data_IF_395454678479
#
_entry.id   IF_395454678479
#
_cell.length_a   1.000
_cell.length_b   1.000
_cell.length_c   1.000
_cell.angle_alpha   90.00
_cell.angle_beta   90.00
_cell.angle_gamma   90.00
#
_symmetry.space_group_name_H-M   'P 1'
#
loop_
_entity.id
_entity.type
_entity.pdbx_description
1 polymer ?
#
# COMPACT_ATOMS: atom_id res chain seq x y z
N UNK A 1 -30.57 -3.10 9.57
CA UNK A 1 -29.82 -2.41 8.93
C UNK A 1 -29.07 -3.62 8.84
N UNK A 2 -29.00 -4.81 7.61
CA UNK A 2 -28.67 -6.51 7.64
C UNK A 2 -27.34 -6.28 7.11
N UNK A 3 -26.12 -6.30 7.05
CA UNK A 3 -25.06 -6.68 6.33
C UNK A 3 -24.80 -7.84 5.84
N UNK A 4 -25.74 -8.20 5.14
CA UNK A 4 -25.58 -9.29 3.53
C UNK A 4 -24.53 -8.93 3.23
N UNK A 5 -23.85 -10.20 2.98
CA UNK A 5 -22.58 -10.43 1.82
C UNK A 5 -21.69 -9.61 1.52
N UNK A 6 -21.09 -9.15 2.30
CA UNK A 6 -19.30 -8.98 1.99
C UNK A 6 -18.67 -10.31 1.86
N UNK A 7 -17.92 -10.84 0.45
CA UNK A 7 -17.42 -11.98 0.24
C UNK A 7 -16.13 -11.82 1.35
N UNK A 8 -16.06 -12.56 2.12
CA UNK A 8 -14.78 -12.80 3.10
C UNK A 8 -13.53 -12.58 3.14
N UNK A 9 -13.66 -11.29 3.82
CA UNK A 9 -12.14 -10.77 3.27
C UNK A 9 -11.32 -11.17 3.75
N UNK A 10 -10.13 -11.08 2.63
CA UNK A 10 -9.03 -12.01 2.96
C UNK A 10 -7.96 -11.25 3.67
N UNK A 11 -7.70 -11.82 5.23
CA UNK A 11 -6.46 -11.03 6.03
C UNK A 11 -5.36 -10.55 5.47
N UNK A 12 -5.41 -11.14 4.34
CA UNK A 12 -4.18 -10.33 3.58
C UNK A 12 -4.27 -9.53 3.23
N UNK A 13 -5.45 -9.08 2.47
CA UNK A 13 -5.44 -8.12 1.67
C UNK A 13 -5.04 -6.56 2.58
N UNK A 14 -5.28 -6.82 3.97
CA UNK A 14 -5.07 -5.50 5.12
C UNK A 14 -3.47 -5.65 5.46
N UNK A 15 -2.75 -6.42 5.51
CA UNK A 15 -2.02 -6.40 5.72
C UNK A 15 -0.57 -5.65 5.14
N UNK A 16 0.17 -4.61 5.46
CA UNK A 16 1.40 -4.27 4.38
C UNK A 16 2.06 -5.41 4.42
N UNK A 17 2.33 -5.26 3.00
CA UNK A 17 3.55 -6.41 2.43
C UNK A 17 5.05 -6.41 3.25
N UNK A 18 5.56 -7.87 3.30
CA UNK A 18 6.66 -7.81 4.27
C UNK A 18 7.75 -7.16 3.15
N UNK A 19 8.49 -6.12 3.91
CA UNK A 19 9.48 -5.62 3.21
C UNK A 19 11.01 -6.39 3.56
N UNK A 20 11.47 -7.06 2.34
CA UNK A 20 12.95 -7.99 2.93
C UNK A 20 14.04 -7.29 3.61
N UNK A 21 14.64 -7.94 4.47
CA UNK A 21 15.88 -6.89 4.72
C UNK A 21 17.17 -6.83 3.55
N UNK A 22 16.69 -7.89 2.03
CA UNK A 22 18.07 -7.52 1.52
C UNK A 22 17.71 -6.42 0.21
N UNK A 23 16.19 -5.55 0.52
CA UNK A 23 15.77 -4.02 -0.21
C UNK A 23 16.50 -3.39 -0.21
N UNK A 24 17.23 -3.01 -1.36
CA UNK A 24 17.69 -1.77 -1.17
C UNK A 24 16.94 -0.58 -1.06
N UNK A 25 16.82 0.18 -0.53
CA UNK A 25 16.32 1.26 -0.05
C UNK A 25 16.57 2.50 -1.03
N UNK A 26 15.67 3.17 -1.18
CA UNK A 26 15.46 4.12 -2.67
C UNK A 26 15.07 5.37 -2.33
N UNK A 27 16.06 6.10 -1.25
CA UNK A 27 15.93 7.29 -0.56
C UNK A 27 15.06 8.49 -1.42
N UNK A 28 15.51 8.55 -2.86
CA UNK A 28 15.18 9.57 -3.44
C UNK A 28 13.38 9.33 -3.59
N UNK A 29 13.32 7.99 -4.12
CA UNK A 29 11.61 8.04 -3.95
C UNK A 29 10.98 8.12 -2.78
N UNK A 30 11.64 7.85 -1.57
CA UNK A 30 11.39 8.35 -0.52
C UNK A 30 10.89 9.45 0.57
N UNK A 31 12.15 10.09 -0.18
CA UNK A 31 12.03 11.86 0.18
C UNK A 31 10.23 12.42 -1.24
N UNK A 32 10.46 11.62 -1.78
CA UNK A 32 9.13 12.30 -2.69
C UNK A 32 7.90 11.72 -1.92
N UNK A 33 7.97 10.48 -1.63
CA UNK A 33 6.48 10.67 -1.19
C UNK A 33 6.39 11.25 0.28
N UNK A 34 7.55 11.23 0.95
CA UNK A 34 7.22 12.11 2.85
C UNK A 34 7.02 13.55 2.05
N UNK A 35 7.66 13.83 1.34
CA UNK A 35 7.16 15.57 0.47
C UNK A 35 5.67 15.71 0.08
N UNK A 36 5.05 14.43 -0.58
CA UNK A 36 3.78 14.36 -0.72
C UNK A 36 2.99 14.22 0.64
N UNK A 37 3.55 13.88 1.48
CA UNK A 37 2.27 13.46 2.79
C UNK A 37 1.35 14.49 3.23
N UNK A 38 1.47 15.93 2.75
CA UNK A 38 0.93 17.28 2.84
C UNK A 38 -0.58 17.06 1.99
N UNK A 39 -0.09 16.07 0.99
CA UNK A 39 -1.49 15.96 -0.25
C UNK A 39 -2.43 15.25 0.12
N UNK A 40 -3.89 15.11 0.00
CA UNK A 40 -4.42 14.29 -0.13
C UNK A 40 -4.58 13.03 -0.50
N UNK A 41 -3.69 12.98 -1.45
CA UNK A 41 -3.82 11.87 -2.55
C UNK A 41 -2.45 11.90 -3.44
N UNK A 42 -1.76 10.63 -3.27
CA UNK A 42 -0.24 10.23 -4.14
C UNK A 42 -0.47 9.11 -5.01
N UNK A 43 -0.49 9.34 -5.93
CA UNK A 43 -0.37 8.50 -7.05
C UNK A 43 1.00 7.89 -7.62
N UNK A 44 1.39 6.15 -7.23
CA UNK A 44 2.57 5.84 -7.31
C UNK A 44 2.10 4.90 -8.64
N UNK A 45 2.77 5.39 -10.15
CA UNK A 45 2.17 4.59 -11.18
C UNK A 45 3.57 4.31 -11.81
N UNK A 46 4.00 3.12 -12.52
CA UNK A 46 5.16 2.71 -12.65
C UNK A 46 5.02 1.13 -13.73
N UNK A 47 5.47 0.73 -14.48
CA UNK A 47 5.70 -0.74 -15.38
C UNK A 47 5.64 -2.10 -14.25
N UNK A 48 5.02 -2.90 -14.81
CA UNK A 48 5.05 -4.30 -13.69
C UNK A 48 6.59 -4.31 -13.52
N UNK A 49 6.65 -4.78 -12.65
CA UNK A 49 8.05 -5.61 -11.89
C UNK A 49 9.10 -4.06 -11.24
N UNK A 50 8.46 -2.68 -11.32
CA UNK A 50 9.44 -1.73 -10.97
C UNK A 50 9.69 -1.59 -9.66
N UNK A 51 9.13 -2.05 -8.83
CA UNK A 51 9.03 -2.09 -6.89
C UNK A 51 7.98 -1.18 -6.73
N UNK A 52 6.85 -0.38 -7.55
CA UNK A 52 5.65 0.32 -6.65
C UNK A 52 5.34 -0.08 -5.55
N UNK A 53 5.04 -1.31 -5.28
CA UNK A 53 4.44 -1.63 -3.80
C UNK A 53 5.83 -1.84 -2.35
N UNK A 54 7.09 -2.63 -3.45
CA UNK A 54 7.76 -2.25 -2.30
C UNK A 54 8.51 -1.25 -1.47
N UNK A 55 8.38 0.36 -2.89
CA UNK A 55 8.76 1.50 -2.10
C UNK A 55 7.50 2.18 -1.16
N UNK A 56 6.10 1.62 -1.57
CA UNK A 56 5.46 1.94 -0.43
C UNK A 56 5.64 1.39 0.51
N UNK A 57 5.29 -0.13 0.83
CA UNK A 57 5.25 -0.89 1.54
C UNK A 57 6.86 -0.61 3.05
N UNK A 58 7.77 -0.10 2.31
CA UNK A 58 9.01 0.37 3.11
C UNK A 58 8.79 1.35 3.32
N UNK A 59 7.88 2.77 2.63
CA UNK A 59 7.47 3.84 3.71
C UNK A 59 6.45 4.12 4.79
N UNK A 60 5.48 2.90 4.48
CA UNK A 60 4.24 2.42 5.12
C UNK A 60 5.34 1.50 6.58
N UNK A 61 6.03 1.21 6.21
CA UNK A 61 6.62 0.62 7.61
C UNK A 61 7.70 1.43 8.03
N UNK A 62 7.89 2.71 8.02
CA UNK A 62 8.48 3.68 8.85
C UNK A 62 7.48 4.39 9.39
N UNK A 63 6.37 4.05 9.20
CA UNK A 63 4.53 4.86 9.59
C UNK A 63 3.32 3.99 10.09
N UNK A 64 3.95 2.89 10.62
CA UNK A 64 3.37 1.66 11.24
C UNK A 64 2.16 2.15 12.06
N UNK A 65 2.24 3.33 12.89
CA UNK A 65 0.82 3.57 13.37
C UNK A 65 0.03 4.41 12.77
N UNK A 66 0.53 5.51 11.73
CA UNK A 66 -0.55 6.31 11.49
C UNK A 66 -0.80 5.66 9.32
N UNK A 67 -0.36 4.31 9.01
CA UNK A 67 -0.45 3.33 7.92
C UNK A 67 -1.18 2.72 7.90
N UNK A 68 -2.89 2.57 7.07
CA UNK A 68 -3.49 1.00 6.85
C UNK A 68 -2.74 0.71 5.66
N UNK A 69 -3.21 -0.31 5.23
CA UNK A 69 -3.15 -1.46 3.91
C UNK A 69 -4.24 -1.55 3.19
N UNK A 70 -4.37 -1.90 2.08
CA UNK A 70 -5.93 -2.72 1.51
C UNK A 70 -5.56 -2.61 0.35
N UNK A 71 -5.25 -3.89 -0.14
CA UNK A 71 -4.95 -4.57 -1.50
C UNK A 71 -6.51 -4.46 -2.13
N UNK A 72 -6.62 -3.61 -3.33
CA UNK A 72 -7.78 -3.78 -4.54
C UNK A 72 -7.38 -4.99 -5.40
N UNK A 73 -8.19 -6.04 -6.06
CA UNK A 73 -8.27 -6.16 -7.27
C UNK A 73 -10.16 -6.17 -7.42
N UNK A 74 -9.70 -7.08 -8.89
CA UNK A 74 -11.10 -7.10 -9.68
C UNK A 74 -12.33 -7.22 -8.80
N UNK A 75 -12.27 -8.34 -7.96
CA UNK A 75 -13.24 -9.44 -6.92
C UNK A 75 -13.63 -7.91 -6.18
N UNK A 76 -13.09 -6.82 -5.56
CA UNK A 76 -13.41 -5.56 -4.48
C UNK A 76 -14.64 -4.58 -5.40
N UNK A 77 -15.22 -4.95 -6.43
CA UNK A 77 -15.58 -3.94 -7.44
C UNK A 77 -17.47 -4.30 -6.97
N UNK A 78 -17.55 -5.00 -6.76
CA UNK A 78 -19.02 -5.72 -6.05
C UNK A 78 -19.71 -4.02 -5.60
N UNK A 79 -20.73 -3.47 -6.22
CA UNK A 79 -21.68 -2.44 -5.49
C UNK A 79 -22.65 -2.67 -4.49
#
# INVERSE_FOLDING_TARGET
MTFEQYPALLITKLYVPRVREATVSRERLFAQLEAGRARKLILVAAAAGSGKTTVVAEWCSQHANDACWVSLDEGDNDP
#
